data_IF_502383049740
#
_entry.id   IF_502383049740
#
_cell.length_a   1.000
_cell.length_b   1.000
_cell.length_c   1.000
_cell.angle_alpha   90.00
_cell.angle_beta   90.00
_cell.angle_gamma   90.00
#
_symmetry.space_group_name_H-M   'P 1'
#
loop_
_entity.id
_entity.type
_entity.pdbx_description
1 polymer ?
#
# COMPACT_ATOMS: atom_id res chain seq x y z
N UNK A 1 -32.17 -26.39 -11.68
CA UNK A 1 -31.99 -25.32 -12.20
C UNK A 1 -31.94 -24.81 -10.73
N UNK A 2 -30.51 -23.46 -9.77
CA UNK A 2 -30.48 -23.06 -9.12
C UNK A 2 -29.31 -22.86 -8.67
N UNK A 3 -28.63 -22.50 -9.14
CA UNK A 3 -26.84 -22.09 -8.72
C UNK A 3 -26.85 -20.48 -9.62
N UNK A 4 -27.61 -19.58 -10.26
CA UNK A 4 -27.76 -18.38 -10.47
C UNK A 4 -27.67 -17.44 -9.67
N UNK A 5 -27.51 -17.33 -8.90
CA UNK A 5 -27.65 -15.80 -7.34
C UNK A 5 -26.00 -15.18 -6.97
N UNK A 6 -24.60 -15.73 -7.52
CA UNK A 6 -23.90 -15.14 -7.06
C UNK A 6 -22.88 -13.69 -7.70
N UNK A 7 -23.79 -13.60 -8.43
CA UNK A 7 -22.76 -12.14 -9.49
C UNK A 7 -23.78 -11.00 -9.29
N UNK A 8 -24.71 -10.88 -8.26
CA UNK A 8 -25.38 -9.50 -8.16
C UNK A 8 -25.21 -8.90 -7.01
N UNK A 9 -24.35 -8.85 -6.01
CA UNK A 9 -24.07 -7.81 -5.30
C UNK A 9 -22.76 -6.56 -5.67
N UNK A 10 -23.20 -5.80 -5.98
CA UNK A 10 -22.51 -4.80 -6.16
C UNK A 10 -23.49 -4.02 -4.83
N UNK A 11 -23.01 -4.36 -3.54
CA UNK A 11 -23.61 -3.37 -2.54
C UNK A 11 -22.05 -2.53 -1.66
N UNK A 12 -21.26 -2.53 -1.68
CA UNK A 12 -19.91 -2.75 -1.78
C UNK A 12 -19.86 -1.09 -0.15
N UNK A 13 -20.67 -0.40 -0.21
CA UNK A 13 -20.48 0.44 0.84
C UNK A 13 -21.73 -0.26 2.46
N UNK A 14 -21.22 -1.22 2.55
CA UNK A 14 -22.24 -1.42 3.90
C UNK A 14 -22.63 -1.24 4.79
N UNK A 15 -23.65 -1.01 5.37
CA UNK A 15 -24.32 0.11 6.50
C UNK A 15 -23.40 0.29 7.61
N UNK A 16 -22.10 -0.49 8.03
CA UNK A 16 -21.67 -0.43 8.51
C UNK A 16 -20.38 0.65 8.35
N UNK A 17 -20.36 1.12 7.25
CA UNK A 17 -19.13 2.17 6.96
C UNK A 17 -20.20 3.59 6.83
N UNK A 18 -21.76 3.58 6.97
CA UNK A 18 -22.59 4.72 6.01
C UNK A 18 -22.18 6.51 7.38
N UNK A 19 -21.35 6.53 8.09
CA UNK A 19 -21.11 7.23 8.65
C UNK A 19 -19.82 7.71 8.96
N UNK A 20 -18.66 7.01 8.03
CA UNK A 20 -16.99 6.62 8.26
C UNK A 20 -16.77 8.14 7.39
N UNK A 21 -16.11 9.04 8.11
CA UNK A 21 -15.31 10.29 7.43
C UNK A 21 -14.77 9.57 6.25
N UNK A 22 -14.91 10.14 5.16
CA UNK A 22 -13.28 9.58 3.62
C UNK A 22 -12.58 10.65 4.08
N UNK A 23 -11.79 10.14 3.42
CA UNK A 23 -10.13 10.62 3.33
C UNK A 23 -9.31 10.32 1.97
N UNK A 24 -9.28 11.27 1.15
CA UNK A 24 -8.73 10.64 0.29
C UNK A 24 -7.11 11.47 -0.10
N UNK A 25 -5.89 10.25 -0.12
CA UNK A 25 -4.61 11.05 -0.22
C UNK A 25 -4.58 10.54 -1.35
N UNK A 26 -3.64 11.36 -2.11
CA UNK A 26 -3.09 11.17 -3.23
C UNK A 26 -1.43 12.15 -3.34
N UNK A 27 -0.36 11.19 -4.01
CA UNK A 27 0.77 11.73 -3.83
C UNK A 27 1.02 12.43 -4.92
N UNK A 28 1.97 13.44 -5.14
CA UNK A 28 1.81 14.27 -6.45
C UNK A 28 3.65 14.30 -6.11
N UNK A 29 4.17 14.20 -7.19
CA UNK A 29 5.61 14.56 -7.90
C UNK A 29 5.67 16.13 -8.05
N UNK A 30 7.02 16.59 -7.24
CA UNK A 30 7.68 17.93 -7.79
C UNK A 30 7.26 18.63 -8.79
N UNK A 31 7.20 18.87 -9.98
CA UNK A 31 6.78 18.86 -11.41
C UNK A 31 5.52 18.75 -11.35
N UNK A 32 4.33 18.34 -10.62
CA UNK A 32 3.07 18.35 -11.04
C UNK A 32 2.75 19.85 -9.53
N UNK A 33 0.94 20.03 -10.04
CA UNK A 33 0.82 21.38 -9.75
C UNK A 33 -0.24 20.68 -8.62
N UNK A 34 0.30 21.02 -7.03
CA UNK A 34 -0.52 19.93 -6.22
C UNK A 34 -1.47 21.11 -6.12
N UNK A 35 -1.51 21.89 -5.78
CA UNK A 35 -2.87 22.60 -5.76
C UNK A 35 -4.02 22.33 -7.32
N UNK A 36 -3.83 22.23 -8.20
CA UNK A 36 -4.64 21.93 -9.09
C UNK A 36 -5.04 20.39 -9.05
N UNK A 37 -4.47 19.24 -8.66
CA UNK A 37 -4.60 18.71 -8.22
C UNK A 37 -5.55 18.42 -7.65
N UNK A 38 -5.77 19.44 -6.02
CA UNK A 38 -6.49 18.82 -5.08
C UNK A 38 -7.74 19.78 -5.68
N UNK A 39 -7.66 20.84 -6.38
CA UNK A 39 -8.99 22.01 -6.14
C UNK A 39 -9.63 20.48 -7.75
N UNK A 40 -9.41 19.41 -8.59
CA UNK A 40 -9.81 18.57 -9.49
C UNK A 40 -10.19 17.43 -8.37
N UNK A 41 -9.50 16.86 -7.79
CA UNK A 41 -10.19 16.37 -6.50
C UNK A 41 -11.26 16.78 -5.82
N UNK A 42 -11.69 17.86 -5.17
CA UNK A 42 -12.60 18.12 -4.93
C UNK A 42 -13.57 18.82 -5.29
N UNK A 43 -13.70 18.67 -6.78
CA UNK A 43 -14.73 18.61 -8.07
C UNK A 43 -15.21 17.62 -7.98
N UNK A 44 -15.02 16.58 -8.18
CA UNK A 44 -14.78 15.53 -8.02
C UNK A 44 -15.58 14.87 -7.09
N UNK A 45 -15.21 14.55 -6.05
CA UNK A 45 -15.54 14.61 -4.58
C UNK A 45 -17.03 14.75 -4.58
N UNK A 46 -17.34 16.41 -4.78
CA UNK A 46 -18.46 17.39 -5.13
C UNK A 46 -19.44 16.68 -5.52
N UNK A 47 -18.89 16.52 -6.92
CA UNK A 47 -19.56 15.78 -8.40
C UNK A 47 -20.63 14.83 -7.87
N UNK A 48 -19.60 13.94 -7.11
CA UNK A 48 -19.98 12.56 -6.78
C UNK A 48 -21.32 11.92 -5.64
N UNK A 49 -21.32 13.36 -4.71
CA UNK A 49 -21.93 13.38 -3.78
C UNK A 49 -21.33 12.80 -2.74
N UNK A 50 -19.72 12.59 -2.65
CA UNK A 50 -18.82 11.93 -1.73
C UNK A 50 -18.33 12.81 -0.14
N UNK A 51 -18.50 12.80 0.62
CA UNK A 51 -18.09 13.91 1.41
C UNK A 51 -16.90 13.50 2.55
N UNK A 52 -16.08 13.68 1.30
CA UNK A 52 -14.40 13.08 1.86
C UNK A 52 -13.57 14.14 1.70
N UNK A 53 -12.71 14.45 2.75
CA UNK A 53 -11.21 15.26 2.91
C UNK A 53 -10.45 15.07 1.55
N UNK A 54 -9.99 16.28 1.20
CA UNK A 54 -8.65 15.58 0.29
C UNK A 54 -7.41 15.95 0.46
N UNK A 55 -6.84 15.33 1.11
CA UNK A 55 -5.08 15.73 0.80
C UNK A 55 -4.35 15.19 -0.13
N UNK A 56 -3.32 16.29 -0.96
CA UNK A 56 -2.65 16.15 -1.47
C UNK A 56 -0.96 16.29 -0.70
N UNK A 57 -0.49 15.26 -1.09
CA UNK A 57 0.88 15.01 -0.66
C UNK A 57 1.85 15.04 -1.39
N UNK A 58 2.81 16.09 -1.37
CA UNK A 58 4.18 16.14 -2.29
C UNK A 58 4.80 15.25 -1.79
N UNK A 59 6.32 14.47 -2.82
CA UNK A 59 6.68 13.26 -2.39
C UNK A 59 7.44 13.75 -3.44
N UNK A 60 8.95 13.35 -2.83
CA UNK A 60 10.06 13.63 -3.74
C UNK A 60 10.26 12.72 -4.77
N UNK A 61 10.42 11.88 -6.01
CA UNK A 61 10.77 11.16 -6.78
C UNK A 61 11.29 10.12 -6.45
N UNK A 62 12.51 10.26 -5.33
CA UNK A 62 13.25 8.89 -4.86
C UNK A 62 12.88 8.96 -3.49
N UNK A 63 11.94 9.71 -2.51
CA UNK A 63 11.97 9.18 -1.62
C UNK A 63 11.08 7.85 -0.82
N UNK A 64 10.18 7.70 -1.60
CA UNK A 64 9.62 6.33 -1.07
C UNK A 64 10.53 5.29 -1.34
N UNK A 65 11.25 5.25 -2.36
CA UNK A 65 12.15 4.41 -3.48
C UNK A 65 13.70 4.39 -2.27
N UNK A 66 13.96 5.36 -1.73
CA UNK A 66 14.90 5.50 -0.69
C UNK A 66 14.52 5.06 0.42
N UNK A 67 13.64 5.32 1.27
CA UNK A 67 13.31 4.70 2.20
C UNK A 67 13.14 3.42 2.59
N UNK A 68 12.19 2.54 1.33
CA UNK A 68 12.47 1.19 1.10
C UNK A 68 13.49 0.76 1.16
N UNK A 69 13.86 1.13 0.07
CA UNK A 69 16.01 0.52 0.28
C UNK A 69 16.77 0.36 1.24
N UNK A 70 16.59 1.57 1.99
CA UNK A 70 17.05 1.46 3.32
C UNK A 70 16.76 0.70 4.44
N UNK A 71 15.11 0.52 4.30
CA UNK A 71 14.43 -0.19 5.19
C UNK A 71 14.96 -1.85 4.64
N UNK A 72 14.59 -1.91 3.54
CA UNK A 72 15.21 -3.53 3.24
C UNK A 72 16.89 -3.72 3.58
N UNK A 73 17.63 -2.61 3.21
CA UNK A 73 19.33 -3.44 3.72
C UNK A 73 18.98 -3.60 4.96
N UNK A 74 18.41 -2.93 5.84
CA UNK A 74 18.41 -3.30 7.54
C UNK A 74 18.17 -4.13 8.07
N UNK A 75 17.10 -4.77 7.00
CA UNK A 75 16.50 -5.96 7.41
C UNK A 75 17.39 -7.10 6.55
N UNK A 76 18.14 -6.84 5.68
CA UNK A 76 19.16 -7.83 5.00
C UNK A 76 20.12 -8.28 5.71
N UNK A 77 20.81 -6.60 6.44
CA UNK A 77 21.79 -6.93 7.15
C UNK A 77 22.09 -7.77 8.69
N UNK A 78 20.57 -7.24 9.58
CA UNK A 78 19.85 -8.10 10.73
C UNK A 78 19.87 -9.78 10.18
N UNK A 79 19.29 -9.72 8.75
CA UNK A 79 19.09 -11.51 8.68
C UNK A 79 20.23 -11.71 8.41
N UNK A 80 21.37 -11.58 8.09
CA UNK A 80 23.01 -12.19 7.82
C UNK A 80 23.60 -11.92 9.18
N UNK A 81 23.59 -10.89 9.58
CA UNK A 81 23.94 -11.08 11.25
C UNK A 81 23.81 -12.91 11.77
N UNK A 82 22.19 -12.64 11.84
CA UNK A 82 21.67 -14.07 12.86
C UNK A 82 21.95 -14.97 11.83
N UNK A 83 22.33 -14.72 10.96
CA UNK A 83 22.76 -16.53 9.96
C UNK A 83 24.10 -16.84 10.12
N UNK A 84 25.10 -15.24 10.76
CA UNK A 84 26.39 -15.89 11.37
C UNK A 84 26.84 -15.99 12.70
N UNK A 85 25.85 -15.61 12.93
CA UNK A 85 25.89 -15.95 14.70
C UNK A 85 25.37 -17.51 14.86
N UNK A 86 24.37 -17.70 14.36
CA UNK A 86 23.79 -19.68 14.09
C UNK A 86 25.04 -20.49 13.66
N UNK A 87 25.39 -20.02 12.52
CA UNK A 87 26.78 -20.49 12.29
C UNK A 87 27.82 -20.73 13.08
N UNK A 88 28.19 -19.49 14.00
CA UNK A 88 29.25 -19.79 14.84
C UNK A 88 28.74 -20.48 16.07
N UNK A 89 27.25 -20.71 16.54
CA UNK A 89 26.82 -21.20 17.24
C UNK A 89 26.46 -22.91 17.17
N UNK A 90 26.74 -23.50 15.95
CA UNK A 90 25.62 -25.24 15.60
C UNK A 90 24.26 -25.43 15.51
N UNK A 91 23.87 -24.41 15.26
CA UNK A 91 22.25 -24.80 15.42
C UNK A 91 21.15 -24.97 14.42
N UNK A 92 20.03 -25.91 14.29
CA UNK A 92 19.06 -25.59 12.80
C UNK A 92 18.44 -24.86 12.04
N UNK A 93 17.94 -24.78 11.23
CA UNK A 93 17.63 -23.50 10.53
C UNK A 93 16.09 -23.65 10.29
N UNK A 94 15.63 -22.71 10.99
CA UNK A 94 13.98 -22.03 10.96
C UNK A 94 14.00 -22.00 9.19
N UNK A 95 12.59 -22.48 9.11
CA UNK A 95 12.08 -22.51 7.69
C UNK A 95 12.40 -20.82 7.73
N UNK A 96 12.85 -20.34 6.22
CA UNK A 96 12.47 -19.10 5.01
C UNK A 96 11.12 -19.06 5.36
N UNK A 97 10.22 -17.84 5.26
CA UNK A 97 9.24 -17.56 5.03
C UNK A 97 9.19 -17.68 3.23
N UNK A 98 8.60 -17.87 2.19
CA UNK A 98 9.04 -18.18 0.64
C UNK A 98 9.63 -16.37 0.61
N UNK A 99 10.54 -16.32 -0.38
CA UNK A 99 11.34 -15.28 -0.77
C UNK A 99 10.46 -14.97 -2.11
N UNK A 100 10.44 -13.70 -2.13
CA UNK A 100 9.13 -13.17 -2.95
C UNK A 100 9.63 -12.97 -4.20
N UNK A 101 10.43 -13.40 -5.10
CA UNK A 101 10.96 -14.17 -5.89
C UNK A 101 10.59 -15.09 -6.89
N UNK A 102 9.60 -16.21 -5.91
CA UNK A 102 8.71 -16.95 -7.14
C UNK A 102 7.21 -16.81 -7.70
N UNK A 103 6.72 -14.94 -7.77
CA UNK A 103 5.66 -14.76 -8.45
C UNK A 103 5.87 -14.05 -9.54
N UNK A 104 6.42 -14.53 -9.97
CA UNK A 104 6.74 -13.94 -11.67
C UNK A 104 7.02 -14.80 -12.41
N UNK A 105 6.37 -16.36 -12.49
CA UNK A 105 6.11 -17.35 -13.12
C UNK A 105 5.10 -18.22 -13.42
N UNK A 106 4.08 -17.43 -13.98
CA UNK A 106 2.55 -18.46 -13.94
C UNK A 106 1.57 -17.81 -14.77
#
# INVERSE_FOLDING_TARGET
>A
AGFLGILGSHPYLSQVWRGCPLRLFTVALLEDNSERLRRLLEAVVRRRGLPAQVHVVELHDGAVSDYTYERTLMMEQRSQMLRQLRRAQGGPAPSQPPSAAEEEEG
#
